data_IF_159477199254
#
_entry.id   IF_159477199254
#
_cell.length_a   1.000
_cell.length_b   1.000
_cell.length_c   1.000
_cell.angle_alpha   90.00
_cell.angle_beta   90.00
_cell.angle_gamma   90.00
#
_symmetry.space_group_name_H-M   'P 1'
#
loop_
_entity.id
_entity.type
_entity.pdbx_description
1 polymer ?
#
# COMPACT_ATOMS: atom_id res chain seq x y z
N UNK A 1 24.00 -19.76 -23.26
CA UNK A 1 25.12 -19.29 -22.09
C UNK A 1 25.44 -19.70 -20.77
N UNK A 2 26.41 -19.91 -20.27
CA UNK A 2 27.07 -20.64 -18.98
C UNK A 2 26.82 -19.44 -18.20
N UNK A 3 26.05 -19.18 -16.83
CA UNK A 3 26.82 -18.50 -16.33
C UNK A 3 28.28 -18.21 -15.20
N UNK A 4 28.58 -17.58 -15.36
CA UNK A 4 29.96 -17.25 -14.74
C UNK A 4 29.82 -17.91 -13.13
N UNK A 5 30.20 -19.06 -13.02
CA UNK A 5 30.29 -19.61 -11.63
C UNK A 5 31.96 -19.57 -10.66
N UNK A 6 31.88 -18.82 -9.62
CA UNK A 6 32.72 -18.06 -8.94
C UNK A 6 32.95 -19.19 -7.85
N UNK A 7 33.81 -20.06 -7.57
CA UNK A 7 34.24 -20.75 -7.04
C UNK A 7 34.47 -20.35 -5.97
N UNK A 8 33.76 -19.71 -4.38
CA UNK A 8 34.46 -18.74 -3.71
C UNK A 8 33.72 -17.52 -2.91
N UNK A 9 32.59 -17.89 -3.54
CA UNK A 9 31.41 -16.77 -2.63
C UNK A 9 30.90 -17.55 -1.57
N UNK A 10 30.98 -17.20 0.03
CA UNK A 10 30.89 -17.85 0.91
C UNK A 10 29.79 -17.40 1.96
N UNK A 11 28.88 -16.08 1.41
CA UNK A 11 28.11 -15.35 1.23
C UNK A 11 27.04 -15.30 0.05
N UNK A 12 25.96 -15.59 -0.17
CA UNK A 12 25.10 -14.84 -1.13
C UNK A 12 23.93 -13.97 -1.28
N UNK A 13 24.15 -12.67 -1.51
CA UNK A 13 24.29 -11.45 -1.64
C UNK A 13 22.51 -11.81 -2.56
N UNK A 14 21.64 -12.33 -1.52
CA UNK A 14 19.82 -12.12 -2.11
C UNK A 14 19.62 -10.45 -2.23
N UNK A 15 19.41 -10.41 -3.37
CA UNK A 15 18.33 -9.58 -3.97
C UNK A 15 17.04 -9.31 -3.46
N UNK A 16 16.86 -8.65 -2.62
CA UNK A 16 15.49 -8.89 -2.10
C UNK A 16 14.25 -7.58 -2.78
N UNK A 17 14.99 -7.09 -3.84
CA UNK A 17 14.17 -5.84 -4.25
C UNK A 17 13.02 -6.18 -4.61
N UNK A 18 11.89 -6.05 -4.04
CA UNK A 18 10.78 -6.73 -5.06
C UNK A 18 10.31 -5.54 -5.47
N UNK A 19 10.49 -4.74 -6.81
CA UNK A 19 9.92 -3.97 -7.72
C UNK A 19 8.96 -4.43 -8.63
N UNK A 20 7.78 -3.39 -8.74
CA UNK A 20 6.30 -4.15 -9.37
C UNK A 20 6.55 -3.54 -10.92
N UNK A 21 5.99 -4.27 -11.81
CA UNK A 21 6.16 -3.47 -13.31
C UNK A 21 5.49 -1.99 -13.89
N UNK A 22 5.47 -1.33 -14.18
CA UNK A 22 5.36 -0.05 -14.38
C UNK A 22 4.08 -0.36 -15.00
N UNK A 23 3.64 -1.28 -15.60
CA UNK A 23 2.29 -1.59 -16.19
C UNK A 23 1.26 -1.97 -15.32
N UNK A 24 2.01 -2.45 -13.90
CA UNK A 24 0.84 -2.77 -13.18
C UNK A 24 -0.14 -1.52 -12.42
N UNK A 25 -1.62 -2.48 -12.54
CA UNK A 25 -2.95 -1.94 -11.74
C UNK A 25 -2.90 -0.71 -10.79
N UNK A 26 -1.77 -1.37 -9.78
CA UNK A 26 -1.29 -0.35 -8.46
C UNK A 26 -0.58 1.12 -8.99
N UNK A 27 0.31 1.25 -10.36
CA UNK A 27 0.76 2.38 -10.65
C UNK A 27 -0.29 3.09 -11.12
N UNK A 28 -1.26 2.98 -11.97
CA UNK A 28 -2.21 3.24 -12.64
C UNK A 28 -3.04 4.23 -11.65
N UNK A 29 -3.57 2.91 -10.23
CA UNK A 29 -4.41 3.64 -9.39
C UNK A 29 -3.30 4.73 -8.45
N UNK A 30 -2.18 4.71 -8.46
CA UNK A 30 -1.49 5.70 -8.03
C UNK A 30 -1.70 7.56 -8.46
N UNK A 31 -0.87 6.94 -10.22
CA UNK A 31 -1.24 7.65 -10.92
C UNK A 31 -2.42 8.72 -11.12
N UNK A 32 -3.34 7.97 -10.69
CA UNK A 32 -4.97 8.46 -10.93
C UNK A 32 -5.45 9.41 -9.47
N UNK A 33 -4.99 9.17 -8.13
CA UNK A 33 -5.32 9.43 -7.26
C UNK A 33 -4.42 10.90 -7.06
N UNK A 34 -2.94 10.78 -7.52
CA UNK A 34 -2.23 11.46 -7.33
C UNK A 34 -2.45 12.66 -8.63
N UNK A 35 -3.50 12.83 -9.70
CA UNK A 35 -3.86 13.74 -10.56
C UNK A 35 -5.33 14.45 -9.56
N UNK A 36 -5.99 13.76 -8.80
CA UNK A 36 -6.61 14.34 -8.10
C UNK A 36 -6.47 15.86 -7.29
N UNK A 37 -6.83 16.92 -7.24
CA UNK A 37 -6.05 17.92 -5.97
C UNK A 37 -6.46 18.04 -4.78
N UNK A 38 -5.41 18.09 -4.06
CA UNK A 38 -5.45 17.90 -2.27
C UNK A 38 -6.78 18.47 -1.72
N UNK A 39 -6.93 19.72 -2.83
CA UNK A 39 -8.02 20.61 -1.98
C UNK A 39 -9.51 19.79 -2.20
N UNK A 40 -9.75 19.16 -2.43
CA UNK A 40 -10.78 17.98 -2.84
C UNK A 40 -10.80 16.53 -1.91
N UNK A 41 -9.54 16.14 -1.62
CA UNK A 41 -8.95 15.32 -1.02
C UNK A 41 -9.26 16.09 0.92
N UNK A 42 -8.51 16.78 0.70
CA UNK A 42 -8.67 17.23 1.84
C UNK A 42 -9.43 18.43 2.57
N UNK A 43 -10.64 17.70 2.71
CA UNK A 43 -12.27 18.12 3.43
C UNK A 43 -11.60 18.57 4.75
N UNK A 44 -12.50 19.05 5.25
CA UNK A 44 -12.56 19.87 7.23
C UNK A 44 -11.99 18.57 7.77
N UNK A 45 -11.35 18.34 7.67
CA UNK A 45 -10.89 17.12 8.92
C UNK A 45 -10.81 17.63 10.47
N UNK A 46 -11.04 16.79 11.17
CA UNK A 46 -11.59 16.90 12.76
C UNK A 46 -10.80 17.23 13.16
N UNK A 47 -10.35 18.56 13.91
CA UNK A 47 -9.52 19.22 14.96
C UNK A 47 -9.47 18.61 16.02
N UNK A 48 -10.20 17.33 16.34
CA UNK A 48 -9.90 16.51 17.44
C UNK A 48 -10.23 15.16 17.26
N UNK A 49 -9.22 14.49 17.91
CA UNK A 49 -9.07 13.31 17.55
C UNK A 49 -7.66 12.46 17.09
N UNK A 50 -7.51 10.77 17.02
CA UNK A 50 -6.43 10.66 16.25
C UNK A 50 -5.60 11.28 15.17
N UNK A 51 -5.03 11.32 14.81
CA UNK A 51 -4.44 11.53 13.09
C UNK A 51 -5.09 11.05 12.37
N UNK A 52 -5.66 11.74 11.38
CA UNK A 52 -6.86 10.92 10.34
C UNK A 52 -5.79 10.66 8.88
N UNK A 53 -5.76 9.55 8.64
CA UNK A 53 -4.91 8.95 7.61
C UNK A 53 -5.31 9.71 6.62
N UNK A 54 -4.22 9.82 5.46
CA UNK A 54 -4.36 10.56 4.63
C UNK A 54 -5.29 10.35 3.42
N UNK A 55 -5.83 11.05 3.00
CA UNK A 55 -7.35 10.63 2.13
C UNK A 55 -6.60 9.78 0.79
N UNK A 56 -5.86 10.50 0.79
CA UNK A 56 -5.06 9.81 -0.84
C UNK A 56 -4.93 8.61 -0.33
N UNK A 57 -4.42 8.11 0.54
CA UNK A 57 -3.56 6.88 0.63
C UNK A 57 -4.56 6.26 0.76
N UNK A 58 -5.73 6.00 1.55
CA UNK A 58 -7.22 5.34 2.01
C UNK A 58 -7.77 5.03 0.67
N UNK A 59 -7.82 6.27 -0.54
CA UNK A 59 -8.15 5.84 -1.46
C UNK A 59 -7.82 5.17 -2.48
N UNK A 60 -6.28 5.65 -2.55
CA UNK A 60 -5.34 4.32 -3.24
C UNK A 60 -6.08 2.84 -2.90
N UNK A 61 -5.86 2.49 -1.64
CA UNK A 61 -6.25 1.25 -0.60
C UNK A 61 -7.40 0.51 -1.09
N UNK A 62 -9.17 2.04 -1.22
CA UNK A 62 -9.59 1.23 -1.24
C UNK A 62 -10.12 0.38 -3.04
N UNK A 63 -9.75 1.58 -3.81
CA UNK A 63 -9.61 1.33 -5.20
C UNK A 63 -9.03 0.39 -5.55
N UNK A 64 -7.81 -0.23 -5.11
CA UNK A 64 -7.05 -1.34 -5.34
C UNK A 64 -8.04 -3.13 -4.93
N UNK A 65 -8.37 -2.89 -3.88
CA UNK A 65 -9.07 -3.65 -2.92
C UNK A 65 -10.49 -3.85 -3.96
N UNK A 66 -11.42 -2.80 -4.33
CA UNK A 66 -12.66 -3.04 -4.74
C UNK A 66 -12.13 -3.55 -6.37
N UNK A 67 -10.94 -3.24 -7.47
CA UNK A 67 -10.71 -3.74 -8.10
C UNK A 67 -10.28 -5.27 -8.28
N UNK A 68 -10.18 -6.06 -6.93
CA UNK A 68 -10.14 -7.19 -6.65
C UNK A 68 -11.22 -8.02 -5.88
N UNK A 69 -12.10 -7.36 -5.87
CA UNK A 69 -13.43 -7.73 -5.50
C UNK A 69 -13.04 -8.15 -3.89
N UNK A 70 -12.46 -7.40 -3.40
CA UNK A 70 -12.29 -7.75 -1.85
C UNK A 70 -12.86 -5.87 -1.23
N UNK A 71 -13.81 -6.33 -0.30
CA UNK A 71 -15.52 -5.80 0.06
C UNK A 71 -15.08 -5.26 1.53
N UNK A 72 -14.37 -6.36 2.00
CA UNK A 72 -14.40 -6.92 3.78
C UNK A 72 -13.42 -6.14 4.26
N UNK A 73 -13.81 -4.83 4.72
CA UNK A 73 -12.24 -4.45 6.12
C UNK A 73 -10.91 -5.39 6.34
N UNK A 74 -11.16 -6.64 7.19
CA UNK A 74 -10.63 -7.64 7.65
C UNK A 74 -9.36 -8.39 6.44
N UNK A 75 -10.26 -8.47 5.02
CA UNK A 75 -9.48 -8.82 4.05
C UNK A 75 -8.92 -7.71 3.19
N UNK A 76 -8.97 -6.47 3.05
CA UNK A 76 -8.52 -6.04 2.93
C UNK A 76 -7.38 -5.25 4.09
N UNK A 77 -7.14 -5.72 5.16
CA UNK A 77 -6.41 -5.75 6.11
C UNK A 77 -4.77 -6.45 5.41
N UNK A 78 -5.71 -7.90 5.71
CA UNK A 78 -4.72 -9.08 5.28
C UNK A 78 -3.69 -8.61 3.60
N UNK A 79 -5.06 -8.18 2.87
CA UNK A 79 -4.19 -7.87 1.59
C UNK A 79 -2.83 -6.61 2.00
N UNK A 80 -3.06 -6.05 2.71
CA UNK A 80 -2.32 -5.47 3.09
C UNK A 80 -1.01 -5.37 3.45
N UNK A 81 -1.13 -6.61 4.22
CA UNK A 81 0.56 -7.36 4.66
C UNK A 81 0.76 -8.26 3.75
N UNK A 82 0.08 -8.85 3.31
CA UNK A 82 0.42 -10.21 2.11
C UNK A 82 0.63 -9.58 0.71
N UNK A 83 0.16 -8.74 0.27
CA UNK A 83 0.27 -8.20 -0.96
C UNK A 83 1.51 -7.13 -1.82
N UNK A 84 2.28 -7.35 -2.01
CA UNK A 84 3.60 -6.66 -2.69
C UNK A 84 2.82 -5.45 -2.85
N UNK A 85 1.68 -5.11 -4.23
CA UNK A 85 1.44 -4.23 -4.71
C UNK A 85 0.29 -3.04 -3.50
N UNK A 86 0.03 -3.51 -2.74
CA UNK A 86 -0.78 -3.22 -1.69
C UNK A 86 0.14 -2.33 -0.78
N UNK A 87 1.65 -3.23 -0.26
CA UNK A 87 2.54 -2.79 0.52
C UNK A 87 3.56 -1.42 -0.48
N UNK A 88 3.40 -1.48 -1.57
CA UNK A 88 3.97 -0.02 -2.46
C UNK A 88 2.97 0.62 -2.17
N UNK A 89 1.77 0.78 -2.07
CA UNK A 89 1.07 2.21 -2.55
C UNK A 89 0.91 2.72 -0.72
N UNK A 90 1.37 1.90 0.15
CA UNK A 90 1.13 1.87 1.58
C UNK A 90 2.66 2.52 1.81
N UNK A 91 3.57 1.90 0.74
CA UNK A 91 4.79 2.57 2.02
C UNK A 91 5.45 3.89 0.92
N UNK A 92 4.68 4.48 -0.19
CA UNK A 92 5.08 5.68 -0.79
C UNK A 92 4.25 6.84 0.91
N UNK A 93 3.86 6.98 1.32
CA UNK A 93 3.14 7.94 1.97
C UNK A 93 3.58 7.52 3.51
N UNK A 94 3.81 6.60 4.25
CA UNK A 94 3.51 6.50 5.54
C UNK A 94 4.79 5.31 6.28
N UNK A 95 5.33 5.29 7.05
CA UNK A 95 6.01 3.86 7.89
C UNK A 95 4.68 3.13 8.29
N UNK A 96 5.26 1.85 8.26
CA UNK A 96 5.36 0.80 8.24
C UNK A 96 4.14 0.38 9.98
N UNK A 97 4.59 1.51 11.06
CA UNK A 97 4.13 1.58 12.36
C UNK A 97 2.93 1.70 13.14
N UNK A 98 2.36 3.24 12.12
CA UNK A 98 1.32 4.06 11.91
C UNK A 98 -0.44 3.16 11.77
N UNK A 99 0.24 2.17 10.54
CA UNK A 99 -0.78 1.48 9.70
C UNK A 99 -1.59 0.47 10.66
N UNK A 100 -0.47 -0.48 11.60
CA UNK A 100 -1.11 -1.69 11.95
C UNK A 100 -2.02 -1.62 13.58
N UNK A 101 -1.68 -0.22 13.81
CA UNK A 101 -2.67 0.48 15.02
C UNK A 101 -3.90 0.82 14.70
N UNK A 102 -4.09 1.14 13.64
CA UNK A 102 -5.86 1.85 12.99
C UNK A 102 -6.10 0.80 11.34
N UNK A 103 -5.77 -0.36 11.15
CA UNK A 103 -6.23 -1.03 10.23
C UNK A 103 -6.97 -2.05 11.09
N UNK A 104 -6.78 -2.44 12.16
CA UNK A 104 -7.52 -3.14 13.39
C UNK A 104 -9.32 -1.77 13.21
N UNK A 105 -8.93 -0.58 13.19
CA UNK A 105 -10.15 0.20 13.29
C UNK A 105 -11.03 0.30 12.41
N UNK A 106 -10.08 -0.03 11.16
CA UNK A 106 -10.83 -0.45 9.61
C UNK A 106 -11.92 -1.61 9.69
N UNK A 107 -11.33 -2.76 10.51
CA UNK A 107 -12.44 -3.78 10.65
C UNK A 107 -13.49 -3.57 11.63
N UNK A 108 -13.20 -2.14 12.53
CA UNK A 108 -14.33 -1.48 13.26
C UNK A 108 -15.21 -0.92 12.88
N UNK A 109 -14.65 -0.46 11.80
CA UNK A 109 -15.70 1.05 11.30
C UNK A 109 -16.64 0.37 10.43
N UNK A 110 -16.41 -0.82 9.79
CA UNK A 110 -16.98 -1.52 8.86
C UNK A 110 -18.00 -2.66 9.37
N UNK A 111 -18.41 -2.44 10.56
CA UNK A 111 -19.42 -3.65 11.53
C UNK A 111 -20.35 -2.86 11.98
#
# INVERSE_FOLDING_TARGET
>A
MYQNYTTGQTALTLNLDFTIPSNHLANTISCFVDSIPEDVLLGDTAKTGRPAYHPAMMLKILLFAYSRRVFSGRKIELMLEENVPMMVLRSKLMPIAILLSGAKELSFMMN
#
